data_IF_093077364800
#
_entry.id   IF_093077364800
#
_cell.length_a   1.000
_cell.length_b   1.000
_cell.length_c   1.000
_cell.angle_alpha   90.00
_cell.angle_beta   90.00
_cell.angle_gamma   90.00
#
_symmetry.space_group_name_H-M   'P 1'
#
loop_
_entity.id
_entity.type
_entity.pdbx_description
1 polymer ?
#
# COMPACT_ATOMS: atom_id res chain seq x y z
N UNK A 1 -16.40 -10.69 13.60
CA UNK A 1 -16.96 -12.39 14.13
C UNK A 1 -15.94 -13.42 13.30
N UNK A 2 -16.22 -14.73 13.77
CA UNK A 2 -15.55 -16.09 13.15
C UNK A 2 -16.14 -16.15 11.87
N UNK A 3 -17.46 -16.20 11.50
CA UNK A 3 -18.39 -16.01 10.46
C UNK A 3 -17.64 -15.11 9.26
N UNK A 4 -17.07 -14.18 9.45
CA UNK A 4 -16.34 -12.98 8.94
C UNK A 4 -14.82 -13.49 8.07
N UNK A 5 -14.56 -13.86 9.26
CA UNK A 5 -12.57 -14.35 8.63
C UNK A 5 -12.74 -14.62 7.15
N UNK A 6 -13.47 -15.97 6.83
CA UNK A 6 -13.33 -16.22 5.16
C UNK A 6 -13.47 -14.93 4.54
N UNK A 7 -14.28 -13.93 4.66
CA UNK A 7 -14.65 -13.07 3.36
C UNK A 7 -13.15 -12.06 3.98
N UNK A 8 -12.84 -12.13 4.59
CA UNK A 8 -11.95 -11.59 5.03
C UNK A 8 -10.72 -10.54 3.96
N UNK A 9 -10.28 -12.08 3.38
CA UNK A 9 -9.66 -11.80 1.63
C UNK A 9 -10.10 -10.52 0.82
N UNK A 10 -11.42 -11.20 0.62
CA UNK A 10 -12.08 -10.36 -0.13
C UNK A 10 -12.24 -8.93 0.36
N UNK A 11 -12.81 -8.48 1.26
CA UNK A 11 -12.42 -7.44 1.52
C UNK A 11 -11.25 -6.55 1.68
N UNK A 12 -9.97 -7.28 2.11
CA UNK A 12 -8.95 -6.67 2.07
C UNK A 12 -8.10 -6.41 1.05
N UNK A 13 -9.16 -7.18 -0.22
CA UNK A 13 -8.51 -6.99 -1.90
C UNK A 13 -9.46 -5.46 -2.47
N UNK A 14 -10.21 -5.13 -1.62
CA UNK A 14 -11.13 -4.05 -2.20
C UNK A 14 -10.36 -2.56 -1.61
N UNK A 15 -10.11 -2.99 -0.06
CA UNK A 15 -9.24 -2.02 1.07
C UNK A 15 -8.04 -1.66 -0.11
N UNK A 16 -7.49 -2.67 -0.38
CA UNK A 16 -5.86 -2.66 -1.45
C UNK A 16 -6.04 -1.68 -2.29
N UNK A 17 -7.27 -1.81 -3.02
CA UNK A 17 -7.20 -1.09 -4.84
C UNK A 17 -7.93 0.46 -4.00
N UNK A 18 -8.45 0.66 -2.62
CA UNK A 18 -8.54 2.34 -2.40
C UNK A 18 -7.55 2.84 -2.03
N UNK A 19 -6.71 2.35 -1.18
CA UNK A 19 -5.45 2.42 -0.96
C UNK A 19 -4.49 2.82 -2.12
N UNK A 20 -4.57 2.03 -3.63
CA UNK A 20 -3.75 2.30 -4.92
C UNK A 20 -4.25 3.67 -5.00
N UNK A 21 -5.66 3.96 -5.14
CA UNK A 21 -5.63 4.69 -5.64
C UNK A 21 -5.65 6.06 -4.78
N UNK A 22 -5.86 6.31 -3.64
CA UNK A 22 -5.39 7.34 -2.51
C UNK A 22 -3.75 6.98 -2.52
N UNK A 23 -2.91 6.31 -3.10
CA UNK A 23 -1.33 7.17 -3.27
C UNK A 23 -1.58 7.89 -4.35
N UNK A 24 -1.82 7.42 -5.40
CA UNK A 24 -2.03 8.04 -6.22
C UNK A 24 -2.58 9.34 -6.69
N UNK A 25 -3.37 9.41 -6.04
CA UNK A 25 -4.11 10.77 -6.28
C UNK A 25 -3.71 12.14 -5.32
N UNK A 26 -2.95 11.41 -3.92
CA UNK A 26 -1.66 11.99 -3.38
C UNK A 26 -0.67 12.21 -4.26
N UNK A 27 0.01 11.99 -5.31
CA UNK A 27 1.14 12.09 -6.03
C UNK A 27 0.55 12.90 -6.85
N UNK A 28 -0.42 12.83 -7.76
CA UNK A 28 -1.00 13.62 -8.35
C UNK A 28 -1.04 15.07 -7.97
N UNK A 29 -1.42 15.22 -6.21
CA UNK A 29 -1.63 16.50 -5.92
C UNK A 29 -0.83 17.11 -5.31
N UNK A 30 0.66 16.66 -5.07
CA UNK A 30 1.93 16.83 -4.51
C UNK A 30 2.81 17.09 -5.26
N UNK A 31 3.01 16.14 -6.16
CA UNK A 31 3.72 15.97 -7.58
C UNK A 31 5.05 15.70 -6.76
N UNK A 32 5.36 15.45 -5.34
CA UNK A 32 6.53 14.99 -4.44
C UNK A 32 6.53 13.60 -4.34
N UNK A 33 6.80 12.55 -4.83
CA UNK A 33 7.09 11.12 -4.27
C UNK A 33 8.12 10.76 -3.01
N UNK A 34 9.03 11.65 -3.37
CA UNK A 34 10.40 11.97 -2.32
C UNK A 34 9.38 11.62 -0.68
N UNK A 35 8.89 13.27 -0.83
CA UNK A 35 8.11 13.00 0.37
C UNK A 35 7.13 12.17 1.72
N UNK A 36 6.46 11.61 0.36
CA UNK A 36 5.74 10.11 0.74
C UNK A 36 6.41 9.16 1.13
N UNK A 37 7.14 8.84 0.01
CA UNK A 37 8.19 8.02 0.69
C UNK A 37 8.87 7.97 1.88
N UNK A 38 9.18 9.31 2.20
CA UNK A 38 10.25 9.46 3.60
C UNK A 38 9.08 9.93 4.71
N UNK A 39 7.87 9.81 4.36
CA UNK A 39 7.05 9.77 5.30
C UNK A 39 6.20 8.45 5.73
N UNK A 40 6.32 7.75 4.66
CA UNK A 40 5.66 5.66 5.18
C UNK A 40 6.83 5.85 5.59
N UNK A 41 8.36 5.69 5.26
CA UNK A 41 9.54 5.32 6.29
C UNK A 41 9.26 5.64 7.33
N UNK A 42 9.35 6.84 7.85
CA UNK A 42 9.14 7.59 9.37
C UNK A 42 8.53 6.78 10.11
N UNK A 43 6.86 6.65 9.50
CA UNK A 43 5.60 5.99 9.74
C UNK A 43 5.84 4.26 10.22
N UNK A 44 6.76 3.69 9.23
CA UNK A 44 7.19 2.61 9.34
C UNK A 44 8.19 2.19 10.52
N UNK A 45 8.80 3.24 10.71
CA UNK A 45 10.15 2.86 12.02
C UNK A 45 9.01 3.55 13.45
N UNK A 46 8.29 4.31 13.19
CA UNK A 46 7.80 4.98 14.66
C UNK A 46 6.68 4.02 14.93
N UNK A 47 6.07 2.90 13.97
CA UNK A 47 5.33 2.14 14.38
C UNK A 47 5.52 0.55 14.34
N UNK A 48 7.33 0.53 14.17
CA UNK A 48 7.72 -1.06 14.29
C UNK A 48 7.37 -1.97 13.13
N UNK A 49 6.84 -1.60 12.15
CA UNK A 49 6.23 -2.21 11.36
C UNK A 49 6.86 -2.91 10.69
N UNK A 50 6.38 -4.68 10.73
CA UNK A 50 7.55 -5.33 9.47
C UNK A 50 6.91 -5.27 7.94
N UNK A 51 8.67 -5.13 7.25
CA UNK A 51 8.48 -4.64 6.47
C UNK A 51 8.65 -5.38 5.47
N UNK A 52 8.49 -6.90 5.46
CA UNK A 52 8.68 -7.53 4.60
C UNK A 52 7.35 -9.37 5.73
N UNK A 53 6.30 -9.07 5.84
CA UNK A 53 5.28 -10.02 6.03
C UNK A 53 5.41 -11.32 5.57
N UNK A 54 5.32 -12.55 5.54
CA UNK A 54 5.08 -13.65 4.67
C UNK A 54 4.02 -13.21 3.81
N UNK A 55 3.44 -13.35 2.69
CA UNK A 55 2.79 -13.40 1.59
C UNK A 55 1.08 -13.81 1.85
N UNK A 56 1.21 -15.01 2.32
CA UNK A 56 -0.01 -15.44 2.96
C UNK A 56 -0.21 -14.62 4.74
N UNK A 57 0.25 -14.46 5.06
CA UNK A 57 0.04 -13.92 6.65
C UNK A 57 -0.54 -12.03 6.12
N UNK A 58 0.16 -11.88 5.00
CA UNK A 58 -0.35 -10.55 5.01
C UNK A 58 -1.78 -10.71 3.92
N UNK A 59 -2.31 -11.97 3.37
CA UNK A 59 -3.36 -11.49 3.00
C UNK A 59 -4.45 -11.47 3.56
N UNK A 60 -4.57 -12.18 5.14
CA UNK A 60 -5.14 -12.84 5.77
C UNK A 60 -5.36 -11.81 7.03
N UNK A 61 -4.26 -11.12 7.36
CA UNK A 61 -3.94 -10.04 8.50
C UNK A 61 -3.85 -8.80 8.24
N UNK A 62 -3.59 -8.31 7.09
CA UNK A 62 -2.98 -7.00 6.76
C UNK A 62 -4.18 -6.54 5.60
N UNK A 63 -5.01 -5.77 6.52
CA UNK A 63 -5.85 -4.23 5.19
C UNK A 63 -5.65 -4.17 4.15
N UNK A 64 -4.06 -3.89 4.40
CA UNK A 64 -3.31 -2.63 3.40
C UNK A 64 -1.64 -3.33 2.72
N UNK A 65 -1.64 -2.94 1.73
CA UNK A 65 -0.33 -3.61 1.43
C UNK A 65 0.98 -3.24 2.34
N UNK A 66 2.07 -3.70 2.12
CA UNK A 66 2.95 -3.41 3.35
C UNK A 66 3.82 -2.31 2.27
N UNK A 67 4.40 -1.60 3.88
CA UNK A 67 4.83 -0.70 3.45
C UNK A 67 5.84 -0.36 2.21
N UNK A 68 6.92 -1.69 1.59
CA UNK A 68 7.88 -1.53 1.00
C UNK A 68 7.43 -1.61 -0.67
N UNK A 69 5.96 -2.14 -0.60
CA UNK A 69 5.06 -2.61 -1.69
C UNK A 69 4.38 -1.21 -2.13
N UNK A 70 4.27 -0.15 -1.15
CA UNK A 70 3.64 1.61 -1.10
C UNK A 70 4.84 1.99 -2.14
N UNK A 71 5.92 1.54 -1.48
CA UNK A 71 7.18 2.56 -2.02
C UNK A 71 7.42 2.24 -3.19
N UNK A 72 7.51 1.25 -3.16
CA UNK A 72 7.96 0.85 -5.16
C UNK A 72 6.94 1.15 -5.74
N UNK A 73 5.82 1.32 -5.18
CA UNK A 73 4.96 2.13 -6.40
C UNK A 73 4.72 3.46 -7.03
N UNK A 74 5.07 4.13 -5.35
CA UNK A 74 4.97 5.87 -5.65
C UNK A 74 6.24 5.74 -6.13
N UNK A 75 7.58 5.22 -6.51
CA UNK A 75 8.71 5.24 -7.02
C UNK A 75 8.33 4.92 -8.61
N UNK A 76 7.41 3.97 -8.90
CA UNK A 76 7.19 3.47 -10.26
C UNK A 76 6.16 4.42 -10.82
N UNK A 77 5.10 5.44 -9.95
CA UNK A 77 5.09 6.49 -10.61
C UNK A 77 5.48 7.47 -10.53
N UNK A 78 6.17 7.93 -10.22
CA UNK A 78 7.33 8.92 -10.62
C UNK A 78 8.34 8.84 -11.68
N UNK A 79 8.71 7.37 -11.98
CA UNK A 79 9.28 7.32 -13.01
C UNK A 79 8.65 6.81 -14.58
N UNK A 80 7.35 6.64 -14.26
CA UNK A 80 6.56 6.34 -15.39
C UNK A 80 5.28 6.42 -15.15
N UNK A 81 4.78 7.95 -15.42
CA UNK A 81 3.13 8.40 -15.14
C UNK A 81 1.94 7.12 -15.52
N UNK A 82 2.48 6.50 -16.93
CA UNK A 82 1.29 6.15 -17.40
C UNK A 82 1.14 4.51 -17.02
N UNK A 83 1.76 4.23 -15.94
CA UNK A 83 2.05 2.51 -16.08
C UNK A 83 0.81 2.67 -15.35
N UNK A 84 -0.25 2.65 -14.45
CA UNK A 84 -1.28 2.53 -13.98
C UNK A 84 -2.26 1.65 -13.71
N UNK A 85 -2.20 1.26 -15.32
CA UNK A 85 -3.38 0.11 -16.05
C UNK A 85 -2.91 -1.05 -16.28
N UNK A 86 -1.80 -1.38 -15.26
CA UNK A 86 -0.92 -3.03 -15.46
C UNK A 86 -0.76 -3.57 -14.18
N UNK A 87 -1.49 -3.13 -13.02
CA UNK A 87 -1.22 -4.00 -12.02
C UNK A 87 -2.63 -3.84 -11.21
#
# INVERSE_FOLDING_TARGET
>A
SIVSFPFSPLFNILSRRHENEADKYSYELTGNSESMISALVKLSKDNLSNLYPHPLYALFHYSHPPALERIRRIRELSINPNTSEVL
#
